data_IF_559605276032
#
_entry.id   IF_559605276032
#
_cell.length_a   1.000
_cell.length_b   1.000
_cell.length_c   1.000
_cell.angle_alpha   90.00
_cell.angle_beta   90.00
_cell.angle_gamma   90.00
#
_symmetry.space_group_name_H-M   'P 1'
#
loop_
_entity.id
_entity.type
_entity.pdbx_description
1 polymer ?
#
# COMPACT_ATOMS: atom_id res chain seq x y z
N UNK A 1 22.34 4.61 0.27
CA UNK A 1 22.28 6.05 -0.19
C UNK A 1 21.09 6.45 0.28
N UNK A 2 21.07 7.07 0.99
CA UNK A 2 20.36 7.85 1.95
C UNK A 2 19.23 9.08 1.18
N UNK A 3 17.99 8.62 0.61
CA UNK A 3 17.79 9.50 -0.47
C UNK A 3 16.63 10.39 0.77
N UNK A 4 16.35 10.23 1.80
CA UNK A 4 15.24 11.16 2.72
C UNK A 4 15.60 11.52 3.84
N UNK A 5 15.58 13.10 4.43
CA UNK A 5 15.72 13.50 5.88
C UNK A 5 14.23 13.57 5.95
N UNK A 6 13.64 13.40 7.38
CA UNK A 6 12.95 13.38 8.07
C UNK A 6 11.83 12.68 8.25
N UNK A 7 10.36 12.41 9.13
CA UNK A 7 9.55 11.45 9.01
C UNK A 7 8.18 11.98 8.39
N UNK A 8 7.55 11.16 7.86
CA UNK A 8 6.84 11.22 7.63
C UNK A 8 5.61 11.83 7.84
N UNK A 9 4.53 13.04 7.70
CA UNK A 9 3.89 13.73 9.15
C UNK A 9 2.61 12.98 9.37
N UNK A 10 2.28 12.53 8.05
CA UNK A 10 0.94 11.96 8.40
C UNK A 10 0.64 10.71 9.19
N UNK A 11 2.06 10.47 9.45
CA UNK A 11 2.23 9.21 10.67
C UNK A 11 1.85 9.84 12.25
N UNK A 12 2.01 10.80 12.53
CA UNK A 12 1.78 11.74 13.54
C UNK A 12 0.13 12.37 13.55
N UNK A 13 -0.17 13.01 12.36
CA UNK A 13 -1.82 13.38 12.42
C UNK A 13 -2.82 12.35 11.92
N UNK A 14 -2.52 11.06 11.69
CA UNK A 14 -3.51 10.13 11.36
C UNK A 14 -3.53 8.85 12.24
N UNK A 15 -4.53 9.82 13.12
CA UNK A 15 -4.23 8.54 14.22
C UNK A 15 -5.32 7.05 13.67
N UNK A 16 -5.98 7.25 12.91
CA UNK A 16 -6.96 6.16 12.72
C UNK A 16 -6.43 5.36 11.44
N UNK A 17 -4.77 4.56 11.41
CA UNK A 17 -4.44 4.15 10.30
C UNK A 17 -5.37 2.87 9.85
N UNK A 18 -5.43 2.73 8.99
CA UNK A 18 -6.14 1.29 8.64
C UNK A 18 -4.69 -0.01 8.93
N UNK A 19 -5.56 -0.81 9.46
CA UNK A 19 -4.64 -1.97 8.96
C UNK A 19 -5.18 -3.39 8.30
N UNK A 20 -4.28 -3.74 7.53
CA UNK A 20 -4.09 -4.99 6.80
C UNK A 20 -3.50 -6.32 6.98
N UNK A 21 -4.41 -7.92 7.12
CA UNK A 21 -3.89 -8.77 7.47
C UNK A 21 -2.72 -8.95 6.51
N UNK A 22 -1.47 -9.49 7.60
CA UNK A 22 -0.58 -9.98 6.50
C UNK A 22 -0.69 -11.26 5.73
N UNK A 23 -0.34 -11.70 4.22
CA UNK A 23 -0.75 -12.43 3.46
C UNK A 23 0.39 -13.68 4.15
N UNK A 24 -0.30 -14.66 4.54
CA UNK A 24 -0.03 -16.35 5.13
C UNK A 24 -1.10 -16.66 4.67
N UNK A 25 -1.45 -16.70 3.41
CA UNK A 25 -1.94 -17.72 2.52
C UNK A 25 -1.85 -17.50 1.22
N UNK A 26 -2.10 -18.57 0.34
CA UNK A 26 -2.48 -18.04 -1.04
C UNK A 26 -3.74 -17.67 -1.66
N UNK A 27 -3.68 -16.20 -2.27
CA UNK A 27 -5.22 -15.92 -2.41
C UNK A 27 -5.41 -15.52 -3.96
N UNK A 28 -6.57 -15.29 -4.43
CA UNK A 28 -6.29 -15.37 -5.49
C UNK A 28 -7.08 -14.12 -6.41
N UNK A 29 -6.64 -13.49 -7.36
CA UNK A 29 -7.00 -11.87 -8.02
C UNK A 29 -6.60 -11.44 -9.34
N UNK A 30 -7.57 -11.13 -10.23
CA UNK A 30 -6.94 -10.74 -11.73
C UNK A 30 -5.98 -9.79 -11.51
N UNK A 31 -5.68 -9.41 -10.89
CA UNK A 31 -4.30 -8.27 -10.95
C UNK A 31 -3.73 -8.23 -9.49
N UNK A 32 -2.43 -8.35 -9.19
CA UNK A 32 -1.64 -7.96 -8.16
C UNK A 32 -1.24 -6.55 -7.96
N UNK A 33 -0.80 -6.05 -7.34
CA UNK A 33 0.06 -4.45 -6.59
C UNK A 33 1.19 -5.02 -6.07
N UNK A 34 2.13 -5.19 -6.34
CA UNK A 34 3.69 -5.27 -5.52
C UNK A 34 3.80 -3.78 -5.13
N UNK A 35 3.72 -3.18 -3.80
CA UNK A 35 4.13 -2.20 -2.55
C UNK A 35 2.66 -0.93 -2.75
N UNK A 36 2.67 -0.78 -2.02
CA UNK A 36 1.61 0.30 -1.40
C UNK A 36 2.01 1.67 -1.02
N UNK A 37 2.80 2.18 -2.16
CA UNK A 37 3.22 3.90 -1.84
C UNK A 37 2.29 4.22 -2.77
N UNK A 38 2.38 5.41 -3.09
CA UNK A 38 2.00 6.20 -4.00
C UNK A 38 1.05 5.79 -4.92
N UNK A 39 2.40 5.39 -5.94
CA UNK A 39 2.32 4.55 -7.16
C UNK A 39 0.88 3.63 -7.52
N UNK A 40 1.29 2.54 -6.26
CA UNK A 40 0.45 1.31 -5.97
C UNK A 40 -1.09 1.77 -5.49
N UNK A 41 -0.92 3.14 -4.62
CA UNK A 41 -2.02 2.96 -4.35
C UNK A 41 -2.77 4.09 -5.34
N UNK A 42 -2.61 4.70 -6.29
CA UNK A 42 -2.62 4.96 -7.30
C UNK A 42 -3.13 4.40 -8.21
N UNK A 43 -2.79 3.39 -8.73
CA UNK A 43 -2.80 2.56 -9.59
C UNK A 43 -4.12 1.56 -9.16
N UNK A 44 -4.00 1.30 -7.79
CA UNK A 44 -5.41 0.64 -7.78
C UNK A 44 -6.37 1.41 -7.43
N UNK A 45 -6.39 2.60 -7.40
CA UNK A 45 -7.51 3.73 -7.44
C UNK A 45 -8.11 3.41 -8.59
N UNK A 46 -7.16 3.80 -9.85
CA UNK A 46 -7.48 3.39 -10.96
C UNK A 46 -8.57 2.44 -11.55
N UNK A 47 -7.62 1.49 -10.87
CA UNK A 47 -8.31 0.19 -11.26
C UNK A 47 -9.30 -0.19 -10.38
N UNK A 48 -9.73 0.44 -9.23
CA UNK A 48 -10.85 0.13 -8.43
C UNK A 48 -12.75 0.01 -9.24
N UNK A 49 -12.28 1.11 -10.16
CA UNK A 49 -13.53 1.25 -11.28
C UNK A 49 -14.16 0.55 -11.73
N UNK A 50 -13.29 -0.65 -12.11
CA UNK A 50 -13.80 -1.73 -12.76
C UNK A 50 -14.20 -3.10 -12.23
N UNK A 51 -14.56 -3.98 -12.98
CA UNK A 51 -14.93 -5.61 -12.43
C UNK A 51 -14.29 -6.15 -11.93
N UNK A 52 -12.72 -6.18 -11.49
CA UNK A 52 -11.86 -7.02 -11.14
C UNK A 52 -11.55 -6.88 -10.17
N UNK A 53 -11.47 -7.72 -9.73
CA UNK A 53 -10.90 -8.36 -8.12
C UNK A 53 -9.06 -7.74 -7.91
N UNK A 54 -8.48 -6.72 -7.23
CA UNK A 54 -7.37 -5.99 -7.14
C UNK A 54 -6.66 -6.14 -5.39
N UNK A 55 -5.77 -6.83 -5.84
CA UNK A 55 -4.97 -6.77 -4.31
C UNK A 55 -3.82 -6.07 -4.44
N UNK A 56 -3.62 -5.38 -3.40
CA UNK A 56 -2.15 -4.62 -3.13
C UNK A 56 -1.11 -5.48 -2.12
N UNK A 57 -0.40 -5.57 -2.31
CA UNK A 57 0.73 -6.43 -1.12
C UNK A 57 2.05 -5.50 -1.11
N UNK A 58 2.65 -5.06 0.10
CA UNK A 58 3.73 -4.50 0.46
C UNK A 58 4.39 -5.15 1.95
N UNK A 59 5.96 -5.39 1.81
CA UNK A 59 6.55 -6.00 2.53
C UNK A 59 6.03 -4.99 4.02
N UNK A 60 5.99 -4.12 4.24
CA UNK A 60 6.09 -3.17 5.81
C UNK A 60 4.81 -2.13 5.27
N UNK A 61 4.47 -1.42 6.07
CA UNK A 61 3.20 -1.11 6.56
C UNK A 61 2.68 -0.18 5.22
N UNK A 62 1.38 -0.18 4.85
CA UNK A 62 0.51 0.36 3.75
C UNK A 62 1.00 1.94 4.07
N UNK A 63 1.78 2.46 3.15
CA UNK A 63 1.71 4.18 3.50
C UNK A 63 3.02 4.65 4.16
N UNK A 64 3.82 3.95 4.70
CA UNK A 64 4.89 4.29 5.46
C UNK A 64 6.18 4.93 4.70
N UNK A 65 6.18 4.93 3.57
CA UNK A 65 7.18 5.25 2.55
C UNK A 65 8.17 4.37 2.63
N UNK A 66 9.46 4.55 2.02
CA UNK A 66 10.56 3.86 1.73
C UNK A 66 12.00 3.88 2.72
N UNK A 67 11.17 4.40 3.67
CA UNK A 67 12.22 4.18 4.83
C UNK A 67 12.82 3.11 5.45
#
# INVERSE_FOLDING_TARGET
MDLQKGKLYWNTTFSNTPSYPCLDEDIKCDVLIIGAGSSGAQSAYYLSESDLNIVIVDKRKVGHGSN
#
